data_IF_915511086956
#
_entry.id   IF_915511086956
#
_cell.length_a   1.000
_cell.length_b   1.000
_cell.length_c   1.000
_cell.angle_alpha   90.00
_cell.angle_beta   90.00
_cell.angle_gamma   90.00
#
_symmetry.space_group_name_H-M   'P 1'
#
loop_
_entity.id
_entity.type
_entity.pdbx_description
1 polymer ?
#
# COMPACT_ATOMS: atom_id res chain seq x y z
N UNK A 1 3.82 13.11 1.33
CA UNK A 1 3.67 12.01 1.28
C UNK A 1 4.81 11.02 0.45
N UNK A 2 4.86 10.35 1.51
CA UNK A 2 6.31 9.12 0.90
C UNK A 2 5.65 7.75 0.82
N UNK A 3 6.63 7.02 0.27
CA UNK A 3 6.41 5.17 0.35
C UNK A 3 7.12 4.97 1.33
N UNK A 4 7.10 3.68 2.19
CA UNK A 4 6.85 3.15 3.24
C UNK A 4 7.67 1.75 3.13
N UNK A 5 8.59 0.71 3.72
CA UNK A 5 8.17 -0.47 3.83
C UNK A 5 8.11 -1.16 5.10
N UNK A 6 7.44 -1.51 5.08
CA UNK A 6 7.10 -2.14 6.52
C UNK A 6 7.92 -3.08 7.03
N UNK A 7 8.55 -3.24 8.05
CA UNK A 7 9.31 -4.22 8.88
C UNK A 7 8.68 -4.69 10.11
N UNK A 8 7.75 -4.06 10.38
CA UNK A 8 7.12 -4.78 11.71
C UNK A 8 5.51 -3.99 12.16
N UNK A 9 4.25 -4.32 12.55
CA UNK A 9 3.24 -4.26 13.10
C UNK A 9 2.62 -4.55 14.43
N UNK A 10 1.91 -3.80 14.72
CA UNK A 10 1.39 -3.59 16.40
C UNK A 10 -0.26 -3.46 15.72
N UNK A 11 -1.03 -3.60 17.01
CA UNK A 11 -2.53 -2.78 16.73
C UNK A 11 -2.73 -1.42 16.49
N UNK A 12 -1.65 -0.83 16.96
CA UNK A 12 -1.35 0.70 16.81
C UNK A 12 -0.43 1.29 15.66
N UNK A 13 0.28 0.54 15.15
CA UNK A 13 1.52 1.45 14.60
C UNK A 13 2.03 0.24 14.10
N UNK A 14 3.26 0.87 12.90
CA UNK A 14 4.06 -0.10 12.05
C UNK A 14 4.98 0.83 12.75
N UNK A 15 6.45 0.15 12.62
CA UNK A 15 8.05 0.00 12.12
C UNK A 15 8.03 -0.12 10.49
N UNK A 16 8.42 0.97 10.04
CA UNK A 16 8.86 1.40 8.96
C UNK A 16 10.23 1.45 8.81
N UNK A 17 10.81 1.31 7.75
CA UNK A 17 11.65 2.18 6.64
C UNK A 17 11.32 3.02 5.53
N UNK A 18 12.06 4.32 6.02
CA UNK A 18 11.79 5.01 4.75
C UNK A 18 12.66 5.72 4.72
N UNK A 19 13.25 6.85 3.80
CA UNK A 19 14.73 7.36 3.50
C UNK A 19 15.62 6.68 4.19
N UNK A 20 16.11 5.09 4.46
CA UNK A 20 17.22 4.52 4.93
C UNK A 20 16.78 4.47 6.73
N UNK A 21 16.04 5.34 6.85
CA UNK A 21 15.89 5.27 8.18
C UNK A 21 14.87 4.15 8.95
N UNK A 22 14.81 3.82 10.00
CA UNK A 22 13.82 3.02 10.75
C UNK A 22 12.75 3.89 11.52
N UNK A 23 11.61 4.17 11.60
CA UNK A 23 10.96 4.53 11.99
C UNK A 23 9.47 4.51 12.57
N UNK A 24 8.92 4.33 13.76
CA UNK A 24 7.76 3.69 13.61
C UNK A 24 6.53 5.11 13.94
N UNK A 25 5.37 5.00 13.27
CA UNK A 25 4.26 4.98 12.42
C UNK A 25 3.36 4.67 13.17
N UNK A 26 2.23 5.85 13.74
CA UNK A 26 0.87 5.50 13.85
C UNK A 26 -0.11 5.23 12.55
N UNK A 27 -1.24 4.01 13.35
CA UNK A 27 -2.20 4.32 12.12
C UNK A 27 -2.76 5.77 11.88
N UNK A 28 -3.52 6.59 10.88
CA UNK A 28 -4.61 7.44 10.94
C UNK A 28 -5.60 7.02 11.65
N UNK A 29 -6.25 8.02 12.08
CA UNK A 29 -7.53 7.56 12.87
C UNK A 29 -8.73 7.69 12.17
N UNK A 30 -8.96 8.82 10.88
CA UNK A 30 -9.86 8.24 9.85
C UNK A 30 -10.06 7.13 9.40
N UNK A 31 -8.83 5.78 9.47
CA UNK A 31 -8.83 4.93 8.11
C UNK A 31 -9.11 3.63 9.75
N UNK A 32 -9.75 2.53 9.34
CA UNK A 32 -9.64 0.99 10.14
C UNK A 32 -8.46 0.87 10.65
N UNK A 33 -7.86 0.52 11.93
CA UNK A 33 -6.92 -0.21 12.05
C UNK A 33 -6.88 -1.07 11.43
N UNK A 34 -5.71 -1.55 10.67
CA UNK A 34 -5.54 -2.87 10.00
C UNK A 34 -5.56 -3.98 10.92
N UNK A 35 -6.20 -5.22 10.97
CA UNK A 35 -5.76 -6.18 11.42
C UNK A 35 -4.25 -6.61 11.11
N UNK A 36 -3.45 -7.22 12.01
CA UNK A 36 -2.39 -7.42 11.71
C UNK A 36 -2.00 -7.98 10.15
N UNK A 37 -2.45 -8.74 10.21
CA UNK A 37 -2.20 -9.65 8.51
C UNK A 37 -2.49 -8.78 7.85
N UNK A 38 -3.04 -7.75 7.70
CA UNK A 38 -3.09 -6.25 6.15
C UNK A 38 -2.02 -5.53 6.01
N UNK A 39 -0.74 -5.90 7.24
CA UNK A 39 0.13 -5.04 7.53
C UNK A 39 1.29 -5.74 7.83
N UNK A 40 1.47 -7.05 6.89
CA UNK A 40 2.82 -7.45 7.10
C UNK A 40 4.40 -7.06 6.69
N UNK A 41 5.25 -7.47 7.39
CA UNK A 41 6.78 -7.41 6.58
C UNK A 41 6.86 -6.77 5.42
N UNK A 42 7.40 -6.29 4.92
CA UNK A 42 7.89 -6.59 3.40
C UNK A 42 6.48 -5.49 2.82
N UNK A 43 5.67 -5.42 3.35
CA UNK A 43 4.44 -4.64 2.62
C UNK A 43 4.84 -2.92 2.86
N UNK A 44 3.93 -1.98 1.39
CA UNK A 44 4.55 -0.94 1.32
C UNK A 44 3.64 -0.05 1.51
N UNK A 45 3.37 1.01 2.25
CA UNK A 45 2.32 1.75 2.98
C UNK A 45 2.97 3.06 2.57
N UNK A 46 1.65 4.32 2.63
CA UNK A 46 2.06 5.72 2.45
C UNK A 46 2.09 6.28 3.78
N UNK A 47 2.68 7.35 4.08
CA UNK A 47 2.99 8.08 5.46
C UNK A 47 2.82 9.60 4.39
N UNK A 48 1.75 10.19 5.77
CA UNK A 48 1.65 11.85 5.23
C UNK A 48 1.92 12.69 6.91
N UNK A 49 2.69 13.39 6.81
CA UNK A 49 2.61 14.34 7.79
C UNK A 49 1.50 15.22 7.90
N UNK A 50 0.51 14.76 9.40
CA UNK A 50 -0.70 14.82 9.45
C UNK A 50 -0.10 17.09 9.77
N UNK A 51 -1.20 17.59 9.88
CA UNK A 51 -1.50 18.97 10.33
C UNK A 51 -0.74 19.48 11.49
N UNK A 52 -0.37 18.59 12.74
CA UNK A 52 -0.02 18.75 13.64
C UNK A 52 1.30 18.35 14.03
N UNK A 53 2.17 17.90 12.74
CA UNK A 53 3.84 17.53 12.45
C UNK A 53 3.89 16.01 13.20
N UNK A 54 2.99 15.17 13.19
CA UNK A 54 2.93 13.57 13.26
C UNK A 54 2.66 13.02 11.68
N UNK A 55 3.94 12.35 11.94
CA UNK A 55 3.74 11.24 11.16
C UNK A 55 2.67 10.26 10.64
N UNK A 56 1.88 9.79 10.09
CA UNK A 56 0.77 8.67 10.18
C UNK A 56 0.78 8.00 8.89
N UNK A 57 0.24 6.84 8.95
CA UNK A 57 0.16 6.01 7.78
C UNK A 57 -1.50 6.42 7.18
N UNK A 58 -1.78 6.29 5.86
CA UNK A 58 -2.70 7.13 5.48
C UNK A 58 -3.05 6.24 4.21
N UNK A 59 -2.23 4.95 3.36
CA UNK A 59 -2.44 3.94 2.81
C UNK A 59 -1.73 2.96 3.18
N UNK A 60 -2.13 2.02 2.45
CA UNK A 60 -1.85 0.20 2.51
C UNK A 60 -1.57 -0.39 1.01
N UNK A 61 -0.56 -1.05 0.53
CA UNK A 61 -0.08 -1.82 -0.30
C UNK A 61 0.12 -3.11 0.13
N UNK A 62 -0.20 -4.29 -0.30
CA UNK A 62 0.17 -5.94 0.07
C UNK A 62 1.09 -6.09 -1.14
N UNK A 63 1.92 -7.03 -0.57
CA UNK A 63 2.95 -7.63 -1.84
C UNK A 63 1.95 -9.01 -1.88
N UNK A 64 2.12 -9.07 -3.84
CA UNK A 64 1.52 -10.22 -3.94
C UNK A 64 2.92 -11.25 -4.75
N UNK A 65 2.37 -12.14 -5.56
CA UNK A 65 3.48 -12.78 -6.49
C UNK A 65 2.27 -12.83 -7.41
N UNK A 66 2.84 -12.81 -8.92
CA UNK A 66 2.30 -12.77 -10.44
C UNK A 66 2.25 -14.33 -10.51
N UNK A 67 1.55 -15.15 -10.68
CA UNK A 67 0.93 -16.45 -11.09
C UNK A 67 0.85 -15.97 -12.62
N UNK A 68 0.10 -15.60 -13.17
CA UNK A 68 -0.18 -15.06 -14.75
C UNK A 68 -0.95 -14.35 -15.16
N UNK A 69 -1.26 -13.81 -16.26
CA UNK A 69 -2.55 -12.77 -16.95
C UNK A 69 -3.28 -13.54 -17.56
N UNK A 70 -4.44 -12.78 -17.72
CA UNK A 70 -5.78 -13.28 -18.78
C UNK A 70 -6.71 -12.60 -18.78
N UNK A 71 -7.30 -11.89 -20.45
CA UNK A 71 -8.59 -11.44 -20.03
C UNK A 71 -8.90 -10.15 -19.13
N UNK A 72 -7.68 -9.48 -19.44
CA UNK A 72 -7.43 -8.27 -18.61
C UNK A 72 -7.34 -8.20 -17.16
N UNK A 73 -7.03 -9.51 -16.36
CA UNK A 73 -6.86 -9.06 -14.87
C UNK A 73 -5.16 -10.17 -15.01
N UNK A 74 -5.04 -10.28 -13.93
CA UNK A 74 -3.83 -10.91 -13.26
C UNK A 74 -4.12 -11.52 -11.93
N UNK A 75 -3.72 -12.97 -12.07
CA UNK A 75 -4.08 -13.84 -11.11
C UNK A 75 -2.72 -13.57 -10.18
N UNK A 76 -2.52 -13.78 -8.73
CA UNK A 76 -1.30 -13.56 -7.85
C UNK A 76 -1.55 -14.66 -6.95
N UNK A 77 -0.81 -14.84 -6.16
CA UNK A 77 -0.74 -15.15 -5.01
C UNK A 77 -0.17 -13.89 -3.92
N UNK A 78 -1.27 -14.16 -3.10
CA UNK A 78 -0.95 -13.22 -1.61
C UNK A 78 -0.83 -14.17 -0.18
N UNK A 79 0.16 -14.08 0.53
CA UNK A 79 0.44 -15.15 1.87
C UNK A 79 -0.98 -15.15 2.34
N UNK A 80 -2.05 -14.06 2.61
CA UNK A 80 -2.61 -13.93 3.61
C UNK A 80 -4.32 -14.64 3.21
N UNK A 81 -4.22 -14.46 1.87
CA UNK A 81 -5.32 -14.55 0.36
C UNK A 81 -5.85 -15.70 -0.31
N UNK A 82 -4.35 -16.16 -0.37
CA UNK A 82 -4.01 -17.19 -1.38
C UNK A 82 -4.15 -16.64 -2.59
N UNK A 83 -4.62 -17.53 -3.54
CA UNK A 83 -4.76 -17.11 -5.18
C UNK A 83 -5.92 -16.05 -4.85
N UNK A 84 -5.67 -14.66 -5.53
CA UNK A 84 -6.64 -13.60 -5.65
C UNK A 84 -6.95 -13.22 -7.49
N UNK A 85 -7.35 -12.53 -7.97
CA UNK A 85 -7.54 -12.22 -9.39
C UNK A 85 -7.96 -10.68 -8.84
N UNK A 86 -6.81 -9.93 -9.43
CA UNK A 86 -6.73 -8.24 -9.79
C UNK A 86 -6.61 -7.74 -11.32
N UNK A 87 -7.27 -6.81 -11.74
CA UNK A 87 -6.93 -5.93 -12.71
C UNK A 87 -5.66 -5.45 -12.70
N UNK A 88 -5.00 -4.80 -13.73
CA UNK A 88 -4.17 -4.18 -13.67
C UNK A 88 -4.33 -2.69 -13.49
N UNK A 89 -3.77 -1.94 -12.94
CA UNK A 89 -3.98 -0.35 -12.87
C UNK A 89 -3.81 0.18 -14.26
N UNK A 90 -2.35 -0.38 -14.52
CA UNK A 90 -2.17 0.84 -15.74
C UNK A 90 -1.97 -0.87 -16.95
N UNK A 91 -2.77 -0.72 -17.93
CA UNK A 91 -2.77 -2.02 -18.57
C UNK A 91 -1.97 -1.86 -20.07
N UNK A 92 -1.12 -0.93 -19.76
CA UNK A 92 0.22 -0.88 -20.55
C UNK A 92 1.74 -2.06 -19.76
N UNK A 93 1.88 -1.94 -18.98
CA UNK A 93 2.58 -2.77 -17.30
C UNK A 93 2.41 -4.50 -17.58
N UNK A 94 3.24 -4.78 -18.53
CA UNK A 94 2.80 -6.37 -18.66
C UNK A 94 3.95 -6.95 -17.42
N UNK A 95 2.55 -7.85 -16.59
CA UNK A 95 3.42 -8.78 -15.46
C UNK A 95 4.09 -9.63 -16.05
N UNK A 96 5.03 -10.29 -15.11
CA UNK A 96 6.03 -11.49 -15.05
C UNK A 96 5.80 -12.39 -14.14
N UNK A 97 5.20 -13.51 -14.77
CA UNK A 97 5.10 -15.19 -13.52
C UNK A 97 6.32 -14.75 -12.62
N UNK A 98 5.95 -15.26 -11.54
CA UNK A 98 7.07 -15.35 -10.34
C UNK A 98 7.71 -14.17 -9.97
N UNK A 99 7.19 -13.03 -10.85
CA UNK A 99 7.93 -11.15 -9.82
C UNK A 99 6.68 -11.41 -8.75
N UNK A 100 7.01 -10.23 -7.84
CA UNK A 100 6.21 -9.77 -6.68
C UNK A 100 5.30 -8.48 -7.66
N UNK A 101 4.10 -8.10 -6.88
CA UNK A 101 3.60 -6.89 -7.36
C UNK A 101 2.77 -6.32 -5.91
N UNK A 102 2.72 -4.83 -6.20
CA UNK A 102 1.68 -4.11 -5.08
C UNK A 102 0.25 -3.79 -5.59
N UNK A 103 -0.76 -4.94 -4.66
CA UNK A 103 -1.92 -4.66 -4.37
C UNK A 103 -2.62 -3.72 -3.66
N UNK A 104 -3.49 -2.51 -4.02
CA UNK A 104 -4.30 -1.65 -3.30
C UNK A 104 -5.65 -1.60 -3.03
N UNK A 105 -5.54 -2.70 -1.49
CA UNK A 105 -6.89 -3.29 -1.54
C UNK A 105 -7.46 -2.31 0.05
N UNK A 106 -8.16 -1.33 -0.30
CA UNK A 106 -9.22 -1.00 0.65
C UNK A 106 -8.91 0.90 0.12
N UNK A 107 -9.38 1.25 -0.83
CA UNK A 107 -9.48 2.33 -1.40
C UNK A 107 -11.27 2.31 -1.36
N UNK A 108 -12.08 2.93 -0.98
CA UNK A 108 -13.12 3.61 -1.52
C UNK A 108 -13.25 3.59 -2.75
N UNK A 109 -13.87 2.74 -3.75
CA UNK A 109 -13.82 2.46 -5.14
C UNK A 109 -12.46 1.44 -5.81
N UNK A 110 -11.42 1.13 -4.86
CA UNK A 110 -10.75 -0.22 -4.88
C UNK A 110 -11.37 -1.43 -4.91
N UNK A 111 -11.70 -2.08 -6.20
CA UNK A 111 -11.93 -3.20 -6.15
C UNK A 111 -10.36 -3.90 -5.82
N UNK A 112 -9.91 -5.36 -5.66
CA UNK A 112 -8.57 -5.95 -6.29
C UNK A 112 -7.42 -5.39 -7.23
N UNK A 113 -6.82 -4.31 -7.28
CA UNK A 113 -6.13 -4.56 -8.50
C UNK A 113 -5.01 -4.13 -8.08
N UNK A 114 -3.59 -4.27 -9.15
CA UNK A 114 -2.06 -4.63 -9.35
C UNK A 114 -2.14 -2.84 -9.68
N UNK A 115 -0.80 -2.29 -8.64
CA UNK A 115 -0.13 -1.14 -9.10
C UNK A 115 0.89 -1.51 -10.20
N UNK A 116 1.90 -2.44 -10.35
CA UNK A 116 3.13 -2.60 -11.03
C UNK A 116 3.90 -3.70 -10.10
N UNK A 117 4.71 -3.85 -10.75
CA UNK A 117 5.65 -5.15 -10.54
C UNK A 117 6.57 -4.65 -8.92
N UNK A 118 6.73 -5.55 -7.66
CA UNK A 118 7.66 -5.04 -6.42
C UNK A 118 8.72 -4.68 -7.33
N UNK A 119 9.46 -3.76 -6.23
CA UNK A 119 10.77 -3.59 -5.81
C UNK A 119 11.35 -3.49 -4.77
N UNK A 120 12.18 -3.60 -4.20
CA UNK A 120 13.42 -3.74 -2.83
C UNK A 120 13.49 -2.58 -2.37
N UNK A 121 13.01 -1.08 -3.18
CA UNK A 121 13.17 -0.37 -2.34
C UNK A 121 11.89 0.80 -2.68
N UNK A 122 11.12 1.25 -1.37
CA UNK A 122 10.34 1.97 -1.63
C UNK A 122 10.17 3.17 -2.79
N UNK A 123 11.66 3.84 -2.64
CA UNK A 123 11.91 5.31 -3.96
C UNK A 123 11.49 4.37 -5.21
N UNK A 124 11.27 3.43 -5.39
CA UNK A 124 11.48 2.77 -6.96
C UNK A 124 9.90 2.47 -7.29
N UNK A 125 8.95 2.12 -6.41
CA UNK A 125 6.93 2.03 -6.42
C UNK A 125 6.73 3.00 -7.15
N UNK A 126 5.72 2.25 -8.04
CA UNK A 126 4.53 2.80 -8.70
C UNK A 126 3.69 3.20 -8.14
N UNK A 127 3.89 4.76 -7.39
CA UNK A 127 2.25 4.43 -6.25
C UNK A 127 2.07 6.09 -6.46
N UNK A 128 0.56 5.89 -6.05
CA UNK A 128 -0.11 7.18 -6.93
C UNK A 128 -0.32 8.16 -5.68
N UNK A 129 0.88 8.65 -4.82
CA UNK A 129 0.77 9.53 -3.48
C UNK A 129 -0.42 10.32 -4.02
N UNK A 130 0.00 11.20 -4.78
CA UNK A 130 -1.37 12.43 -5.44
C UNK A 130 -2.58 11.94 -5.67
N UNK A 131 -3.16 10.58 -5.57
CA UNK A 131 -4.51 9.84 -5.76
C UNK A 131 -4.54 9.93 -4.36
N UNK A 132 -3.65 9.82 -3.39
CA UNK A 132 -4.29 9.56 -1.95
C UNK A 132 -4.39 11.10 -1.30
N UNK A 133 -3.45 11.74 -1.82
CA UNK A 133 -3.34 13.37 -1.24
C UNK A 133 -4.80 14.14 -2.07
N UNK A 134 -4.99 14.14 -2.88
CA UNK A 134 -6.54 14.24 -3.66
C UNK A 134 -7.46 13.98 -2.79
N UNK A 135 -7.75 12.18 -2.64
CA UNK A 135 -8.68 12.15 -1.52
C UNK A 135 -8.72 12.09 -0.22
N UNK A 136 -7.76 12.68 0.28
CA UNK A 136 -8.03 13.08 1.23
C UNK A 136 -8.55 14.53 1.43
N UNK A 137 -7.49 15.26 1.16
CA UNK A 137 -8.36 16.66 0.55
C UNK A 137 -9.59 16.48 0.04
N UNK A 138 -10.15 16.34 -0.92
CA UNK A 138 -11.37 16.17 -1.27
C UNK A 138 -12.26 15.73 -0.39
N UNK A 139 -12.27 15.20 0.13
CA UNK A 139 -12.99 14.45 1.42
C UNK A 139 -12.59 15.09 2.76
N UNK A 140 -11.99 16.33 3.09
CA UNK A 140 -11.09 16.78 4.18
C UNK A 140 -10.98 15.96 5.51
N UNK A 141 -10.45 14.91 5.11
CA UNK A 141 -9.56 13.78 6.10
C UNK A 141 -8.51 14.25 6.58
N UNK A 142 -7.89 14.95 5.67
CA UNK A 142 -6.39 15.76 5.65
C UNK A 142 -6.65 16.43 7.10
N UNK A 143 -7.36 16.77 7.48
CA UNK A 143 -7.33 17.32 9.17
C UNK A 143 -7.34 16.78 10.04
N UNK A 144 -7.82 15.71 9.63
CA UNK A 144 -8.74 14.31 10.60
C UNK A 144 -7.40 13.62 11.17
N UNK A 145 -6.36 14.05 10.41
CA UNK A 145 -5.41 12.31 10.23
C UNK A 145 -4.73 11.46 11.45
N UNK A 146 -4.45 12.53 12.69
CA UNK A 146 -4.15 12.22 14.00
C UNK A 146 -5.55 12.71 14.88
#
# INVERSE_FOLDING_TARGET
MRPAIVLGTTEECCTVVVDGQQVEVRYSLPFPSPRVERVSPGHLVALAVAPDGAEVVVWRWYDAVVLGEGEGVVRLWEPAHGVVVARLRDPRQAPRPGSRVYLSAGLPGAEWWAAGPAVDRAEQAVVELDVVRRFLLDHGLWERLV
#
